data_IF_804926626527
#
_entry.id   IF_804926626527
#
_cell.length_a   1.000
_cell.length_b   1.000
_cell.length_c   1.000
_cell.angle_alpha   90.00
_cell.angle_beta   90.00
_cell.angle_gamma   90.00
#
_symmetry.space_group_name_H-M   'P 1'
#
loop_
_entity.id
_entity.type
_entity.pdbx_description
1 polymer ?
#
# COMPACT_ATOMS: atom_id res chain seq x y z
N UNK A 1 13.24 -17.41 10.40
CA UNK A 1 13.05 -16.24 11.15
C UNK A 1 12.55 -14.94 10.21
N UNK A 2 11.85 -14.04 10.63
CA UNK A 2 10.86 -13.56 9.74
C UNK A 2 11.99 -12.10 8.66
N UNK A 3 13.26 -11.80 9.50
CA UNK A 3 13.62 -11.27 8.30
C UNK A 3 14.68 -11.69 7.66
N UNK A 4 15.05 -13.00 7.44
CA UNK A 4 15.18 -14.04 6.76
C UNK A 4 14.18 -14.36 5.19
N UNK A 5 12.88 -14.56 5.66
CA UNK A 5 11.91 -14.37 4.92
C UNK A 5 12.31 -13.63 4.11
N UNK A 6 12.27 -12.30 4.24
CA UNK A 6 12.23 -10.86 3.40
C UNK A 6 13.14 -11.31 2.60
N UNK A 7 14.38 -11.34 3.20
CA UNK A 7 15.84 -11.52 1.96
C UNK A 7 15.46 -12.73 1.03
N UNK A 8 15.20 -13.68 1.39
CA UNK A 8 14.57 -14.71 0.23
C UNK A 8 13.83 -14.15 -0.78
N UNK A 9 12.59 -13.43 -0.20
CA UNK A 9 11.45 -12.92 -1.13
C UNK A 9 12.30 -11.76 -2.06
N UNK A 10 12.87 -10.84 -1.74
CA UNK A 10 13.79 -9.90 -2.48
C UNK A 10 14.75 -10.45 -3.21
N UNK A 11 15.42 -11.59 -2.73
CA UNK A 11 16.16 -12.33 -4.22
C UNK A 11 15.79 -12.53 -5.12
N UNK A 12 14.61 -13.79 -4.68
CA UNK A 12 14.32 -13.86 -5.59
C UNK A 12 13.09 -13.06 -6.50
N UNK A 13 12.31 -12.48 -6.18
CA UNK A 13 12.10 -11.60 -6.11
C UNK A 13 12.91 -10.77 -7.54
N UNK A 14 13.96 -10.21 -7.14
CA UNK A 14 14.66 -9.39 -8.30
C UNK A 14 15.47 -10.18 -8.95
N UNK A 15 15.85 -11.54 -9.10
CA UNK A 15 16.53 -12.12 -10.33
C UNK A 15 15.03 -12.60 -10.91
N UNK A 16 14.18 -13.17 -10.79
CA UNK A 16 12.71 -12.74 -11.86
C UNK A 16 12.42 -11.05 -12.64
N UNK A 17 12.66 -10.05 -11.67
CA UNK A 17 12.42 -8.95 -12.43
C UNK A 17 13.45 -8.72 -13.81
N UNK A 18 14.46 -9.17 -13.14
CA UNK A 18 16.33 -9.18 -13.62
C UNK A 18 15.71 -9.97 -15.29
N UNK A 19 15.37 -11.54 -15.04
CA UNK A 19 14.98 -12.28 -15.83
C UNK A 19 13.91 -11.86 -17.12
N UNK A 20 12.89 -11.14 -16.57
CA UNK A 20 11.37 -10.88 -17.36
C UNK A 20 11.86 -9.57 -17.68
N UNK A 21 12.87 -8.63 -17.63
CA UNK A 21 13.63 -7.34 -18.42
C UNK A 21 14.46 -8.02 -19.32
N UNK A 22 15.04 -9.20 -19.37
CA UNK A 22 16.03 -9.26 -20.07
C UNK A 22 15.53 -9.94 -21.83
N UNK A 23 14.18 -10.93 -20.89
CA UNK A 23 12.76 -11.61 -21.77
C UNK A 23 12.56 -10.31 -22.52
N UNK A 24 12.04 -9.38 -21.71
CA UNK A 24 10.86 -8.03 -22.71
C UNK A 24 12.28 -7.47 -23.60
N UNK A 25 13.29 -7.14 -23.38
CA UNK A 25 14.53 -6.68 -24.23
C UNK A 25 14.65 -8.03 -25.33
N UNK A 26 14.95 -8.98 -25.27
CA UNK A 26 14.87 -10.21 -26.10
C UNK A 26 13.78 -10.29 -27.33
N UNK A 27 12.47 -9.74 -26.36
CA UNK A 27 11.01 -10.06 -27.17
C UNK A 27 11.36 -8.89 -27.78
N UNK A 28 11.28 -7.67 -27.90
CA UNK A 28 11.51 -6.69 -28.23
C UNK A 28 12.44 -6.60 -29.79
N UNK A 29 13.58 -7.81 -29.52
CA UNK A 29 14.40 -7.77 -30.63
C UNK A 29 13.62 -9.14 -31.78
N UNK A 30 12.98 -9.94 -31.34
CA UNK A 30 12.31 -10.77 -31.78
C UNK A 30 10.84 -11.44 -31.25
N UNK A 31 10.09 -11.15 -31.83
CA UNK A 31 8.64 -11.28 -31.24
C UNK A 31 8.21 -13.11 -30.81
N UNK A 32 9.20 -13.50 -31.47
CA UNK A 32 9.10 -15.20 -31.08
C UNK A 32 9.88 -15.97 -30.12
N UNK A 33 10.05 -14.94 -29.33
CA UNK A 33 10.86 -15.48 -28.12
C UNK A 33 10.20 -16.07 -27.00
N UNK A 34 10.36 -17.53 -26.56
CA UNK A 34 9.64 -18.28 -25.78
C UNK A 34 9.92 -17.34 -24.36
N UNK A 35 8.78 -17.34 -23.52
CA UNK A 35 9.08 -16.81 -22.13
C UNK A 35 9.80 -17.81 -21.31
N UNK A 36 10.91 -17.16 -20.40
CA UNK A 36 12.18 -17.79 -19.82
C UNK A 36 11.02 -18.55 -18.52
N UNK A 37 12.24 -19.70 -18.21
CA UNK A 37 12.12 -20.36 -17.02
C UNK A 37 11.74 -20.08 -15.87
N UNK A 38 10.39 -19.40 -15.37
CA UNK A 38 10.55 -18.37 -14.02
C UNK A 38 10.78 -19.41 -12.77
N UNK A 39 10.91 -19.07 -11.59
CA UNK A 39 11.23 -19.98 -10.45
C UNK A 39 9.92 -20.86 -10.49
N UNK A 40 10.29 -22.35 -9.93
CA UNK A 40 9.07 -23.61 -9.12
C UNK A 40 8.03 -22.64 -8.28
N UNK A 41 8.82 -21.51 -7.12
CA UNK A 41 7.60 -20.95 -6.50
C UNK A 41 6.36 -20.07 -7.13
N UNK A 42 6.97 -19.65 -8.32
CA UNK A 42 5.95 -18.53 -8.64
C UNK A 42 4.97 -19.54 -9.75
N UNK A 43 5.20 -20.07 -10.31
CA UNK A 43 3.96 -20.91 -11.19
C UNK A 43 3.86 -22.24 -10.32
N UNK A 44 3.92 -22.89 -9.01
CA UNK A 44 3.60 -23.59 -8.01
C UNK A 44 2.57 -22.17 -7.47
N UNK A 45 2.63 -21.17 -7.19
CA UNK A 45 1.78 -20.27 -6.36
C UNK A 45 0.78 -19.82 -7.21
N UNK A 46 0.12 -20.20 -8.72
CA UNK A 46 -0.58 -19.75 -9.65
C UNK A 46 0.46 -18.82 -11.08
N UNK A 47 1.24 -18.37 -11.36
CA UNK A 47 2.34 -17.35 -11.82
C UNK A 47 1.91 -16.10 -11.32
N UNK A 48 2.01 -15.91 -10.16
CA UNK A 48 2.09 -14.69 -9.42
C UNK A 48 3.06 -13.79 -10.06
N UNK A 49 3.24 -12.35 -10.09
CA UNK A 49 4.58 -11.89 -10.25
C UNK A 49 5.24 -11.47 -9.02
N UNK A 50 6.62 -11.14 -9.18
CA UNK A 50 7.85 -11.10 -7.96
C UNK A 50 7.23 -10.14 -7.23
N UNK A 51 6.22 -8.80 -7.95
CA UNK A 51 6.03 -8.02 -6.80
C UNK A 51 4.88 -8.36 -5.86
N UNK A 52 4.35 -9.09 -6.48
CA UNK A 52 3.02 -10.16 -5.51
C UNK A 52 3.34 -10.71 -4.75
N UNK A 53 4.55 -11.41 -4.84
CA UNK A 53 4.85 -12.15 -4.09
C UNK A 53 5.75 -11.85 -2.83
N UNK A 54 6.91 -10.43 -3.35
CA UNK A 54 7.04 -9.99 -2.22
C UNK A 54 6.02 -9.20 -1.57
N UNK A 55 4.62 -8.29 -1.77
CA UNK A 55 4.38 -7.83 -1.11
C UNK A 55 3.74 -8.89 0.06
N UNK A 56 2.83 -9.88 -0.65
CA UNK A 56 2.34 -11.12 -0.35
C UNK A 56 3.40 -11.38 1.13
N UNK A 57 4.51 -11.63 1.21
CA UNK A 57 5.43 -12.23 2.26
C UNK A 57 5.65 -11.15 3.36
N UNK A 58 5.57 -9.34 3.04
CA UNK A 58 5.62 -8.74 3.51
C UNK A 58 4.14 -8.10 4.82
N UNK A 59 2.61 -8.63 3.79
CA UNK A 59 1.77 -8.83 5.02
C UNK A 59 1.63 -9.59 5.13
N UNK A 60 1.74 -11.01 5.32
CA UNK A 60 2.06 -12.05 6.28
C UNK A 60 3.01 -11.55 7.72
N UNK A 61 3.55 -10.76 7.33
CA UNK A 61 4.31 -10.74 8.99
C UNK A 61 3.11 -9.55 10.00
N UNK A 62 3.28 -9.86 11.39
CA UNK A 62 2.60 -9.38 12.31
C UNK A 62 3.54 -8.13 12.26
N UNK A 63 2.72 -6.84 12.88
CA UNK A 63 3.32 -5.94 12.75
C UNK A 63 4.02 -5.19 13.70
N UNK A 64 3.73 -6.27 14.84
CA UNK A 64 4.77 -5.95 15.84
C UNK A 64 6.06 -6.25 15.11
N UNK A 65 6.12 -7.82 14.77
CA UNK A 65 7.73 -8.18 14.06
C UNK A 65 7.77 -7.52 13.04
N UNK A 66 7.33 -6.76 12.20
CA UNK A 66 7.90 -6.10 11.30
C UNK A 66 9.01 -5.72 11.22
N UNK A 67 9.04 -4.01 12.40
CA UNK A 67 10.24 -3.72 12.56
C UNK A 67 10.99 -4.24 12.87
N UNK A 68 11.57 -5.08 13.83
CA UNK A 68 12.52 -5.88 14.44
C UNK A 68 12.92 -6.63 12.72
N UNK A 69 12.06 -7.16 11.83
CA UNK A 69 12.36 -8.12 11.15
C UNK A 69 13.36 -7.38 9.79
N UNK A 70 12.80 -6.03 9.84
CA UNK A 70 13.29 -4.80 9.33
C UNK A 70 14.71 -4.15 9.58
N UNK A 71 14.88 -4.03 10.89
CA UNK A 71 16.53 -4.06 11.48
C UNK A 71 17.17 -4.79 11.45
N UNK A 72 16.89 -6.20 11.48
CA UNK A 72 17.86 -7.30 11.09
C UNK A 72 18.63 -7.48 9.74
N UNK A 73 17.85 -6.73 8.71
CA UNK A 73 18.47 -6.51 7.61
C UNK A 73 19.88 -6.15 6.86
N UNK A 74 20.23 -7.36 6.09
CA UNK A 74 21.56 -6.70 5.68
C UNK A 74 22.05 -5.65 4.47
N UNK A 75 22.18 -4.52 4.86
CA UNK A 75 22.82 -3.58 3.83
C UNK A 75 22.36 -3.97 2.61
N UNK A 76 23.35 -4.55 1.86
CA UNK A 76 23.07 -5.29 0.80
C UNK A 76 21.66 -5.16 0.22
N UNK A 77 20.57 -5.74 0.96
CA UNK A 77 19.18 -5.91 -0.19
C UNK A 77 18.71 -4.25 0.49
N UNK A 78 18.81 -3.33 0.97
CA UNK A 78 18.20 -2.46 0.66
C UNK A 78 18.09 -1.73 -0.75
N UNK A 79 18.83 -1.88 -1.71
CA UNK A 79 18.75 -1.25 -2.83
C UNK A 79 17.53 -2.23 -3.47
N UNK A 80 17.57 -3.28 -3.31
CA UNK A 80 16.45 -4.64 -3.61
C UNK A 80 15.12 -4.09 -3.25
N UNK A 81 15.37 -3.96 -2.25
CA UNK A 81 13.60 -3.62 -1.17
C UNK A 81 13.34 -1.85 -1.88
N UNK A 82 13.73 -0.98 -2.27
CA UNK A 82 13.96 0.09 -2.71
C UNK A 82 13.12 -0.17 -4.24
N UNK A 83 13.74 -0.54 -4.48
CA UNK A 83 13.23 -0.98 -6.45
C UNK A 83 11.91 -1.69 -6.08
N UNK A 84 11.51 -2.27 -4.84
CA UNK A 84 10.26 -3.12 -4.93
C UNK A 84 9.50 -1.97 -4.43
N UNK A 85 9.93 -1.14 -3.30
CA UNK A 85 8.78 -0.03 -2.63
C UNK A 85 8.40 0.96 -3.78
N UNK A 86 8.94 1.04 -5.34
CA UNK A 86 9.24 1.87 -6.33
C UNK A 86 8.32 1.79 -6.84
N UNK A 87 7.97 0.17 -7.34
CA UNK A 87 7.08 -0.40 -8.13
C UNK A 87 6.07 -0.58 -7.22
N UNK A 88 5.67 -0.91 -5.85
CA UNK A 88 4.60 -0.91 -4.84
C UNK A 88 3.99 0.88 -4.97
N UNK A 89 4.33 1.81 -5.05
CA UNK A 89 4.41 3.24 -5.02
C UNK A 89 3.66 3.29 -6.28
N UNK A 90 4.23 3.15 -7.67
CA UNK A 90 3.54 3.20 -8.69
C UNK A 90 2.65 2.41 -9.36
N UNK A 91 2.32 1.42 -8.68
CA UNK A 91 1.03 0.08 -9.11
C UNK A 91 0.29 0.87 -7.96
N UNK A 92 0.22 1.35 -7.00
CA UNK A 92 -0.25 1.59 -5.62
C UNK A 92 -0.82 0.03 -4.59
N UNK A 93 -0.01 -0.52 -4.85
CA UNK A 93 0.02 -1.88 -3.89
C UNK A 93 0.03 -1.19 -2.51
N UNK A 94 -0.65 -1.50 -1.73
CA UNK A 94 -0.99 -1.82 -0.37
C UNK A 94 0.16 -0.24 0.32
N UNK A 95 -0.85 1.03 -0.07
CA UNK A 95 0.05 1.84 0.18
C UNK A 95 0.91 2.50 1.60
N UNK A 96 -0.17 2.24 2.59
CA UNK A 96 -0.17 2.57 3.94
C UNK A 96 1.15 1.78 4.52
N UNK A 97 1.31 0.15 3.91
CA UNK A 97 2.05 -1.11 4.04
C UNK A 97 3.98 -0.68 3.52
N UNK A 98 3.68 0.21 2.51
CA UNK A 98 4.67 0.44 1.63
C UNK A 98 5.35 1.81 1.94
N UNK A 99 4.34 2.81 2.72
CA UNK A 99 4.79 3.51 3.67
C UNK A 99 5.78 3.58 4.95
N UNK A 100 5.05 2.24 5.42
CA UNK A 100 5.69 2.07 7.20
C UNK A 100 7.03 1.49 7.18
N UNK A 101 7.20 0.59 5.87
CA UNK A 101 8.63 -0.10 5.17
C UNK A 101 9.39 1.28 4.97
N UNK A 102 9.47 2.25 4.03
CA UNK A 102 10.05 2.73 3.45
C UNK A 102 10.43 4.09 4.79
N UNK A 103 9.58 4.37 5.75
CA UNK A 103 9.87 5.54 6.66
C UNK A 103 10.49 4.83 7.61
N UNK A 104 10.48 3.15 8.12
CA UNK A 104 11.22 3.15 9.01
C UNK A 104 12.50 2.69 8.18
N UNK A 105 13.01 2.39 7.23
CA UNK A 105 14.18 2.17 6.36
C UNK A 105 14.66 3.85 6.50
N UNK A 106 14.03 4.86 6.09
CA UNK A 106 14.58 5.97 5.88
C UNK A 106 15.28 6.24 7.58
N UNK A 107 14.36 6.05 8.65
CA UNK A 107 14.54 6.48 9.75
C UNK A 107 16.12 5.29 10.43
N UNK A 108 15.93 4.66 10.10
CA UNK A 108 17.01 3.88 10.89
C UNK A 108 18.39 3.42 9.70
N UNK A 109 18.52 3.48 8.78
CA UNK A 109 19.72 4.10 7.91
C UNK A 109 19.90 5.45 7.15
N UNK A 110 19.04 6.18 7.94
CA UNK A 110 19.83 7.58 7.22
C UNK A 110 20.70 8.32 6.61
N UNK A 111 22.25 7.97 7.45
CA UNK A 111 23.62 8.26 6.98
C UNK A 111 24.15 7.41 6.19
N UNK A 112 23.56 6.04 5.50
CA UNK A 112 24.54 5.50 4.71
C UNK A 112 23.24 5.16 3.63
N UNK A 113 22.43 6.07 3.60
CA UNK A 113 21.40 6.56 2.67
C UNK A 113 21.92 7.51 1.66
N UNK A 114 21.93 8.41 2.30
CA UNK A 114 22.65 9.96 2.27
C UNK A 114 23.85 9.98 1.68
N UNK A 115 24.71 8.59 2.43
CA UNK A 115 26.12 8.79 2.04
C UNK A 115 26.34 8.17 0.28
N UNK A 116 25.32 7.77 -0.49
CA UNK A 116 25.28 7.04 -1.79
C UNK A 116 24.54 7.60 -2.93
N UNK A 117 25.26 8.31 -3.68
CA UNK A 117 24.95 8.60 -4.69
C UNK A 117 23.30 8.23 -5.43
N UNK A 118 23.91 6.68 -5.87
CA UNK A 118 22.72 6.14 -6.17
C UNK A 118 21.65 5.59 -5.75
N UNK A 119 21.52 5.54 -4.68
CA UNK A 119 20.21 5.25 -3.58
C UNK A 119 19.74 6.60 -3.29
N UNK A 120 20.13 7.23 -3.69
CA UNK A 120 19.24 9.15 -3.78
C UNK A 120 18.71 9.23 -4.87
N UNK A 121 19.17 8.72 -5.73
CA UNK A 121 18.79 9.31 -7.55
C UNK A 121 17.35 8.21 -6.87
N UNK A 122 17.28 6.70 -6.51
CA UNK A 122 16.39 5.93 -6.52
C UNK A 122 15.32 6.33 -5.85
N UNK A 123 15.60 6.81 -4.11
CA UNK A 123 14.78 7.67 -3.33
C UNK A 123 13.87 9.22 -4.20
N UNK A 124 14.42 9.63 -5.10
CA UNK A 124 13.63 10.65 -5.67
C UNK A 124 12.88 10.15 -6.86
N UNK A 125 12.71 9.17 -7.16
CA UNK A 125 11.83 8.24 -8.01
C UNK A 125 10.89 7.50 -6.97
N UNK A 126 11.05 7.08 -5.99
CA UNK A 126 9.95 6.37 -5.46
C UNK A 126 9.30 7.84 -4.65
N UNK A 127 9.60 9.12 -3.90
CA UNK A 127 8.79 10.06 -3.63
C UNK A 127 7.96 10.38 -4.48
N UNK A 128 8.31 10.88 -5.87
CA UNK A 128 7.67 11.77 -6.74
C UNK A 128 6.18 10.43 -7.07
N UNK A 129 6.39 9.29 -7.04
CA UNK A 129 5.63 8.22 -7.40
C UNK A 129 4.44 8.33 -5.92
N UNK A 130 5.00 8.10 -5.30
CA UNK A 130 4.08 7.55 -3.72
C UNK A 130 3.72 9.40 -3.30
N UNK A 131 4.40 10.55 -3.51
CA UNK A 131 3.58 11.57 -3.74
C UNK A 131 1.81 11.71 -4.46
N UNK A 132 2.17 11.42 -5.60
CA UNK A 132 1.51 11.25 -6.51
C UNK A 132 0.16 10.24 -6.60
N UNK A 133 0.46 9.31 -5.85
CA UNK A 133 -0.25 7.86 -5.79
C UNK A 133 -1.30 8.63 -4.13
N UNK A 134 -0.30 8.81 -3.62
CA UNK A 134 -0.80 9.45 -2.13
C UNK A 134 -1.65 10.63 -2.46
N UNK A 135 -1.69 11.57 -3.28
CA UNK A 135 -2.20 12.87 -3.65
C UNK A 135 -3.41 12.67 -4.48
N UNK A 136 -3.76 11.46 -5.54
CA UNK A 136 -4.92 10.84 -5.49
C UNK A 136 -5.62 10.22 -4.78
N UNK A 137 -5.09 8.87 -3.98
CA UNK A 137 -6.12 8.83 -2.87
C UNK A 137 -6.96 9.64 -2.23
N UNK A 138 -6.02 11.02 -1.83
CA UNK A 138 -6.75 11.69 -1.18
C UNK A 138 -7.40 13.02 -1.69
N UNK A 139 -7.73 13.14 -3.11
CA UNK A 139 -8.38 13.57 -3.39
C UNK A 139 -9.55 12.90 -4.32
N UNK A 140 -9.50 11.49 -4.32
CA UNK A 140 -10.71 10.49 -4.53
C UNK A 140 -11.65 10.34 -3.07
N UNK A 141 -11.07 10.23 -2.05
CA UNK A 141 -11.67 10.48 -0.47
C UNK A 141 -12.29 11.97 -0.18
N UNK A 142 -11.48 12.60 -1.02
CA UNK A 142 -11.99 14.27 -0.47
C UNK A 142 -13.14 14.84 -1.08
N UNK A 143 -13.52 14.12 -2.54
CA UNK A 143 -14.86 14.20 -3.23
C UNK A 143 -15.75 13.45 -3.19
N UNK A 144 -15.48 12.03 -2.78
CA UNK A 144 -16.17 11.32 -1.64
C UNK A 144 -17.16 11.85 -0.76
N UNK A 145 -16.16 12.00 -0.33
CA UNK A 145 -16.75 12.66 1.41
C UNK A 145 -17.34 13.47 1.20
N UNK A 146 -16.91 14.85 0.16
CA UNK A 146 -17.73 15.78 -0.07
C UNK A 146 -19.19 15.84 -0.87
N UNK A 147 -19.20 14.56 -1.61
CA UNK A 147 -20.38 14.18 -2.39
C UNK A 147 -21.52 13.86 -1.14
N UNK A 148 -20.67 12.83 -0.10
CA UNK A 148 -21.81 12.35 0.87
C UNK A 148 -22.12 13.30 1.83
N UNK A 149 -21.42 14.39 1.85
CA UNK A 149 -21.98 15.48 2.70
C UNK A 149 -22.90 16.10 2.41
N UNK A 150 -23.13 16.26 1.19
CA UNK A 150 -24.30 17.27 0.12
C UNK A 150 -25.46 16.31 -0.07
N UNK A 151 -25.04 15.17 -0.60
CA UNK A 151 -26.38 14.08 -0.39
C UNK A 151 -26.98 13.97 1.52
N UNK A 152 -26.17 13.79 2.22
CA UNK A 152 -26.56 13.56 3.32
C UNK A 152 -27.47 15.07 4.01
N UNK A 153 -26.84 15.84 3.42
CA UNK A 153 -27.77 16.94 3.81
C UNK A 153 -28.74 17.34 2.77
N UNK A 154 -28.92 16.89 1.53
CA UNK A 154 -30.23 16.61 1.33
C UNK A 154 -31.08 16.09 1.47
N UNK A 155 -30.65 14.87 1.91
CA UNK A 155 -31.49 13.73 2.84
C UNK A 155 -32.37 14.26 4.02
N UNK A 156 -31.58 14.92 4.95
CA UNK A 156 -31.96 15.73 5.79
C UNK A 156 -33.31 16.61 5.27
N UNK A 157 -32.81 17.55 4.42
CA UNK A 157 -33.89 18.52 4.27
C UNK A 157 -35.22 17.81 3.77
N UNK A 158 -34.89 16.12 2.44
CA UNK A 158 -36.49 15.90 2.19
C UNK A 158 -36.76 15.14 3.07
N UNK A 159 -36.13 14.75 4.52
CA UNK A 159 -36.59 14.01 5.60
C UNK A 159 -37.21 15.41 6.88
N UNK A 160 -37.26 16.77 6.46
CA UNK A 160 -37.92 17.45 7.17
C UNK A 160 -39.42 17.28 6.79
N UNK A 161 -40.49 17.38 8.13
CA UNK A 161 -42.02 17.45 7.44
C UNK A 161 -42.10 18.84 7.51
N UNK A 162 -42.79 19.51 6.41
CA UNK A 162 -42.95 20.76 6.25
C UNK A 162 -44.72 21.53 6.91
N UNK A 163 -45.40 20.04 7.36
CA UNK A 163 -46.77 20.58 8.38
C UNK A 163 -46.14 20.65 9.88
N UNK A 164 -46.68 21.55 10.62
CA UNK A 164 -46.43 21.66 11.84
C UNK A 164 -47.64 21.35 12.89
N UNK A 165 -47.55 20.33 13.46
CA UNK A 165 -49.13 19.95 14.65
C UNK A 165 -48.23 19.90 16.12
N UNK A 166 -49.62 20.20 17.38
CA UNK A 166 -48.77 20.20 18.55
C UNK A 166 -48.16 18.34 18.73
N UNK A 167 -48.55 17.44 17.69
CA UNK A 167 -48.17 16.24 17.89
C UNK A 167 -46.29 16.42 17.27
N UNK A 168 -46.27 17.16 16.23
CA UNK A 168 -45.23 17.37 15.51
C UNK A 168 -44.09 18.06 16.18
N UNK A 169 -44.64 18.66 17.35
CA UNK A 169 -43.72 19.09 18.07
C UNK A 169 -42.72 18.29 19.64
N UNK A 170 -43.46 17.66 20.12
CA UNK A 170 -43.16 16.71 20.81
C UNK A 170 -42.11 15.71 20.38
N UNK A 171 -42.46 15.00 19.22
CA UNK A 171 -41.46 14.32 18.16
C UNK A 171 -40.19 14.79 18.00
N UNK A 172 -40.33 16.06 18.15
CA UNK A 172 -38.74 16.55 17.53
C UNK A 172 -37.93 16.33 18.08
N UNK A 173 -37.45 16.25 19.31
CA UNK A 173 -36.32 16.52 20.42
C UNK A 173 -35.76 14.93 20.30
N UNK A 174 -36.87 13.93 20.18
CA UNK A 174 -36.27 12.46 20.56
C UNK A 174 -36.42 11.60 19.38
N UNK A 175 -36.46 11.81 18.28
CA UNK A 175 -36.64 10.89 17.18
C UNK A 175 -35.46 11.09 16.33
N UNK A 176 -34.79 9.77 15.67
CA UNK A 176 -33.79 9.47 15.46
C UNK A 176 -32.33 9.75 15.67
N UNK A 177 -31.60 9.87 17.01
CA UNK A 177 -30.41 10.08 17.80
C UNK A 177 -30.26 8.34 17.47
N UNK A 178 -29.30 8.01 17.06
CA UNK A 178 -28.47 6.77 17.18
C UNK A 178 -28.02 6.42 18.60
N UNK A 179 -28.73 5.46 19.59
CA UNK A 179 -28.60 5.34 20.49
C UNK A 179 -27.13 4.14 20.84
N UNK A 180 -26.38 4.29 21.49
CA UNK A 180 -25.07 3.23 21.49
C UNK A 180 -24.90 2.87 22.83
N UNK A 181 -25.67 1.77 23.51
CA UNK A 181 -25.25 1.07 24.49
C UNK A 181 -24.19 0.60 24.67
N UNK A 182 -23.30 1.00 25.89
CA UNK A 182 -21.55 0.75 26.21
C UNK A 182 -22.02 0.49 27.56
N UNK A 183 -22.00 -0.90 27.59
CA UNK A 183 -21.79 -2.00 29.07
C UNK A 183 -20.57 -1.76 29.33
N UNK A 184 -20.19 -1.08 30.55
CA UNK A 184 -18.63 -1.32 31.38
C UNK A 184 -19.39 -2.14 32.51
N UNK A 185 -18.51 -3.28 32.16
CA UNK A 185 -18.77 -4.12 33.50
C UNK A 185 -17.26 -4.19 34.12
N UNK A 186 -17.46 -2.98 35.15
CA UNK A 186 -16.34 -2.76 36.31
C UNK A 186 -16.27 -3.96 36.95
#
# INVERSE_FOLDING_TARGET
MAGEKIVEALEIGTADLELMAEYEIAKASNPNTAPPARNLLFMALGNISAERHVLNTFQKIKAAALHDALLVLPFSTLPMLFTFLNIFATKEMNIPLTCRILFFMLKTHHKQIVASKTMRTMLDGIRESLRKSLKRQKDEMGFNLAALKIVGERVKDLGTKDYVDEETWEEGDGSSKKKRGFVQVS
#
